data_IF_523261049893
#
_entry.id   IF_523261049893
#
_cell.length_a   1.000
_cell.length_b   1.000
_cell.length_c   1.000
_cell.angle_alpha   90.00
_cell.angle_beta   90.00
_cell.angle_gamma   90.00
#
_symmetry.space_group_name_H-M   'P 1'
#
loop_
_entity.id
_entity.type
_entity.pdbx_description
1 polymer ?
#
# COMPACT_ATOMS: atom_id res chain seq x y z
N UNK A 1 -32.19 30.60 -26.08
CA UNK A 1 -31.22 30.79 -25.03
C UNK A 1 -32.06 29.64 -24.07
N UNK A 2 -31.04 28.60 -23.68
CA UNK A 2 -31.49 27.76 -22.95
C UNK A 2 -30.39 26.97 -22.30
N UNK A 3 -30.01 27.07 -21.04
CA UNK A 3 -28.98 27.16 -20.37
C UNK A 3 -28.37 25.64 -20.37
N UNK A 4 -27.29 25.26 -20.77
CA UNK A 4 -26.19 24.51 -19.63
C UNK A 4 -26.12 24.70 -18.21
N UNK A 5 -26.62 23.31 -17.69
CA UNK A 5 -25.69 23.05 -16.90
C UNK A 5 -25.98 21.63 -15.91
N UNK A 6 -26.23 20.25 -16.30
CA UNK A 6 -26.28 18.99 -15.54
C UNK A 6 -25.22 18.13 -15.83
N UNK A 7 -23.90 18.56 -15.17
CA UNK A 7 -22.91 17.65 -14.70
C UNK A 7 -21.69 18.08 -14.26
N UNK A 8 -22.22 18.64 -12.37
CA UNK A 8 -20.85 18.88 -11.43
C UNK A 8 -21.47 18.23 -10.19
N UNK A 9 -22.71 17.05 -9.56
CA UNK A 9 -23.06 16.67 -8.88
C UNK A 9 -22.20 15.34 -8.28
N UNK A 10 -21.59 14.54 -9.24
CA UNK A 10 -20.91 13.23 -8.81
C UNK A 10 -19.96 12.88 -8.53
N UNK A 11 -18.89 13.89 -9.12
CA UNK A 11 -17.71 14.26 -8.99
C UNK A 11 -16.92 14.23 -7.98
N UNK A 12 -18.00 15.07 -6.71
CA UNK A 12 -17.41 15.22 -5.77
C UNK A 12 -17.54 13.99 -4.35
N UNK A 13 -18.63 13.12 -4.64
CA UNK A 13 -18.73 12.23 -3.87
C UNK A 13 -17.57 11.04 -4.11
N UNK A 14 -16.67 10.69 -5.10
CA UNK A 14 -15.64 10.12 -5.06
C UNK A 14 -14.68 10.41 -4.39
N UNK A 15 -14.44 12.04 -4.34
CA UNK A 15 -12.57 12.01 -3.80
C UNK A 15 -13.35 12.08 -2.12
N UNK A 16 -14.51 12.49 -1.85
CA UNK A 16 -14.85 12.08 0.17
C UNK A 16 -14.70 10.69 0.09
N UNK A 17 -14.92 9.78 -0.90
CA UNK A 17 -14.49 8.29 0.01
C UNK A 17 -13.08 7.51 -0.05
N UNK A 18 -12.71 8.49 -0.98
CA UNK A 18 -11.08 8.35 -1.02
C UNK A 18 -10.09 8.53 -0.12
N UNK A 19 -10.30 9.78 0.70
CA UNK A 19 -9.90 10.41 2.13
C UNK A 19 -10.68 9.91 2.63
N UNK A 20 -11.62 9.46 3.39
CA UNK A 20 -12.29 8.57 4.31
C UNK A 20 -11.43 7.25 4.44
N UNK A 21 -11.51 6.79 3.84
CA UNK A 21 -10.67 4.86 3.84
C UNK A 21 -9.43 5.07 3.90
N UNK A 22 -8.54 6.27 4.12
CA UNK A 22 -6.89 6.34 4.49
C UNK A 22 -7.43 7.04 6.03
N UNK A 23 -8.15 7.40 6.12
CA UNK A 23 -8.01 8.53 7.33
C UNK A 23 -8.71 7.64 8.61
N UNK A 24 -10.09 6.45 8.33
CA UNK A 24 -10.70 5.39 9.18
C UNK A 24 -9.83 3.86 9.63
N UNK A 25 -8.51 4.37 9.09
CA UNK A 25 -7.63 3.43 9.36
C UNK A 25 -6.33 3.74 10.87
N UNK A 26 -7.10 4.26 12.10
CA UNK A 26 -6.24 4.43 12.85
C UNK A 26 -7.16 4.27 13.87
N UNK A 27 -6.85 3.24 14.78
CA UNK A 27 -6.13 3.60 16.19
C UNK A 27 -5.11 2.02 16.68
N UNK A 28 -5.91 0.93 15.82
CA UNK A 28 -4.69 -0.39 16.06
C UNK A 28 -4.07 -0.97 15.54
N UNK A 29 -2.74 -0.46 15.49
CA UNK A 29 -1.63 -0.91 14.63
C UNK A 29 -1.48 -2.45 14.66
N UNK A 30 -2.07 -3.37 14.01
CA UNK A 30 -1.54 -4.56 13.59
C UNK A 30 -0.16 -5.03 13.66
N UNK A 31 0.15 -5.72 14.83
CA UNK A 31 1.45 -6.37 14.71
C UNK A 31 2.01 -7.72 14.57
N UNK A 32 2.43 -8.50 13.94
CA UNK A 32 2.92 -9.65 13.12
C UNK A 32 3.75 -10.26 14.63
N UNK A 33 3.03 -11.15 15.33
CA UNK A 33 3.39 -11.45 16.85
C UNK A 33 4.86 -12.51 16.31
N UNK A 34 3.99 -13.84 14.88
CA UNK A 34 4.97 -14.45 14.48
C UNK A 34 6.33 -13.72 13.69
N UNK A 35 6.57 -12.56 13.34
CA UNK A 35 7.60 -12.36 12.83
C UNK A 35 8.61 -11.95 14.04
N UNK A 36 8.02 -11.53 14.97
CA UNK A 36 8.87 -10.72 16.38
C UNK A 36 9.48 -12.24 16.81
N UNK A 37 8.66 -13.35 16.45
CA UNK A 37 9.50 -14.64 17.51
C UNK A 37 10.63 -15.37 15.99
N UNK A 38 10.65 -14.79 14.76
CA UNK A 38 10.94 -15.29 13.82
C UNK A 38 12.55 -14.10 13.76
N UNK A 39 12.15 -12.70 14.25
CA UNK A 39 13.80 -11.94 14.41
C UNK A 39 14.28 -12.13 15.71
N UNK A 40 13.85 -13.30 16.73
CA UNK A 40 14.34 -13.33 18.24
C UNK A 40 15.54 -14.07 17.84
N UNK A 41 16.56 -13.33 18.35
CA UNK A 41 18.16 -14.39 17.96
C UNK A 41 18.83 -14.08 16.88
N UNK A 42 18.52 -12.59 15.99
CA UNK A 42 19.04 -12.38 14.83
C UNK A 42 19.78 -11.07 15.14
N UNK A 43 20.66 -10.73 14.23
CA UNK A 43 21.49 -9.88 14.98
C UNK A 43 20.88 -8.55 14.14
N UNK A 44 21.35 -7.78 14.84
CA UNK A 44 20.43 -6.22 14.04
C UNK A 44 20.79 -5.87 12.61
N UNK A 45 22.26 -6.26 11.95
CA UNK A 45 22.47 -6.07 10.63
C UNK A 45 21.20 -7.08 9.44
N UNK A 46 21.02 -8.35 10.53
CA UNK A 46 20.35 -9.05 9.05
C UNK A 46 19.08 -8.69 9.57
N UNK A 47 18.31 -8.26 10.81
CA UNK A 47 17.38 -7.12 11.08
C UNK A 47 17.17 -6.39 9.76
N UNK A 48 17.86 -5.72 9.78
CA UNK A 48 18.27 -4.22 9.08
C UNK A 48 18.32 -4.63 7.52
N UNK A 49 18.57 -5.92 6.89
CA UNK A 49 18.59 -6.35 5.67
C UNK A 49 17.50 -7.08 5.00
N UNK A 50 16.55 -7.43 6.28
CA UNK A 50 15.23 -8.21 5.99
C UNK A 50 14.26 -6.93 5.77
N UNK A 51 14.46 -6.34 6.14
CA UNK A 51 13.82 -4.51 6.91
C UNK A 51 14.01 -4.06 5.07
N UNK A 52 15.01 -3.80 4.55
CA UNK A 52 15.32 -3.45 3.42
C UNK A 52 14.52 -3.50 2.12
N UNK A 53 14.89 -5.38 2.05
CA UNK A 53 14.10 -5.94 1.63
C UNK A 53 12.54 -6.11 1.19
N UNK A 54 11.78 -5.91 2.29
CA UNK A 54 10.92 -5.81 2.58
C UNK A 54 10.09 -4.28 2.29
N UNK A 55 10.50 -3.40 2.57
CA UNK A 55 10.32 -1.92 2.15
C UNK A 55 10.91 -2.05 0.54
N UNK A 56 11.97 -2.53 -0.09
CA UNK A 56 11.79 -2.43 -1.27
C UNK A 56 10.72 -3.55 -2.41
N UNK A 57 9.76 -4.55 -1.86
CA UNK A 57 9.45 -5.43 -1.99
C UNK A 57 7.90 -4.33 -1.90
N UNK A 58 7.35 -3.80 -0.99
CA UNK A 58 6.36 -3.01 -0.25
C UNK A 58 5.73 -2.18 -1.94
N UNK A 59 7.50 -1.19 -2.10
CA UNK A 59 6.98 0.01 -2.98
C UNK A 59 6.89 -0.72 -4.06
N UNK A 60 7.51 -2.05 -4.72
CA UNK A 60 7.28 -2.91 -6.29
C UNK A 60 5.25 -3.18 -6.36
N UNK A 61 5.21 -3.47 -4.91
CA UNK A 61 3.76 -3.95 -4.72
C UNK A 61 2.58 -2.80 -4.81
N UNK A 62 3.20 -1.85 -4.52
CA UNK A 62 2.63 -0.23 -4.81
C UNK A 62 2.30 0.19 -5.94
N UNK A 63 3.77 0.31 -6.97
CA UNK A 63 3.87 0.88 -8.19
C UNK A 63 2.80 -0.11 -8.63
N UNK A 64 2.76 -1.25 -9.04
CA UNK A 64 1.88 -2.43 -9.35
C UNK A 64 0.42 -2.02 -8.94
N UNK A 65 -0.22 -1.59 -7.98
CA UNK A 65 -1.48 -1.53 -7.59
C UNK A 65 -1.78 0.20 -8.13
N UNK A 66 -0.82 0.56 -8.12
CA UNK A 66 -1.08 2.15 -8.73
C UNK A 66 -1.28 2.30 -10.14
N UNK A 67 -0.76 1.19 -10.95
CA UNK A 67 -0.88 0.98 -12.26
C UNK A 67 -2.15 0.08 -12.42
N UNK A 68 -3.10 -0.50 -11.68
CA UNK A 68 -3.82 -1.08 -11.82
C UNK A 68 -5.13 -0.13 -11.07
N UNK A 69 -5.20 0.67 -10.53
CA UNK A 69 -5.95 1.83 -9.94
C UNK A 69 -5.90 2.77 -11.23
N UNK A 70 -4.86 3.03 -11.92
CA UNK A 70 -5.28 4.03 -13.49
C UNK A 70 -6.15 3.11 -14.69
N UNK A 71 -5.65 1.79 -14.61
CA UNK A 71 -6.30 0.82 -15.63
C UNK A 71 -7.92 0.74 -15.26
N UNK A 72 -8.07 0.60 -14.10
CA UNK A 72 -9.70 0.85 -13.58
C UNK A 72 -10.09 1.80 -14.10
N UNK A 73 -9.61 3.38 -13.96
CA UNK A 73 -10.09 4.45 -14.02
C UNK A 73 -9.97 5.37 -15.41
N UNK A 74 -9.02 4.29 -16.03
CA UNK A 74 -9.41 4.66 -17.73
C UNK A 74 -10.02 3.46 -18.64
N UNK A 75 -10.61 2.23 -17.97
CA UNK A 75 -11.66 0.96 -18.34
C UNK A 75 -12.65 1.66 -19.27
N UNK A 76 -12.77 1.18 -21.03
CA UNK A 76 -13.43 1.84 -21.70
C UNK A 76 -15.11 1.26 -21.68
N UNK A 77 -15.19 -0.05 -20.69
CA UNK A 77 -16.70 -0.12 -20.59
C UNK A 77 -16.36 -1.08 -18.89
N UNK A 78 -17.74 -1.34 -18.52
CA UNK A 78 -18.54 -2.02 -17.54
C UNK A 78 -17.38 -3.30 -17.21
N UNK A 79 -17.78 -3.91 -18.13
CA UNK A 79 -16.75 -5.36 -18.35
C UNK A 79 -15.13 -5.18 -18.34
N UNK A 80 -14.65 -4.37 -19.15
CA UNK A 80 -13.11 -3.94 -18.83
C UNK A 80 -12.60 -3.40 -16.94
N UNK A 81 -13.48 -2.38 -17.05
CA UNK A 81 -13.66 -2.28 -15.44
C UNK A 81 -13.56 -3.04 -14.42
N UNK A 82 -14.80 -4.33 -14.70
CA UNK A 82 -14.26 -5.26 -13.95
C UNK A 82 -13.60 -6.25 -13.74
N UNK A 83 -12.77 -6.24 -14.39
CA UNK A 83 -11.71 -7.30 -15.29
C UNK A 83 -10.60 -6.22 -14.52
N UNK A 84 -10.43 -5.24 -14.83
CA UNK A 84 -9.54 -5.09 -14.05
C UNK A 84 -9.16 -4.57 -12.43
N UNK A 85 -10.86 -4.52 -12.17
CA UNK A 85 -11.33 -4.37 -10.28
C UNK A 85 -10.60 -5.71 -10.02
N UNK A 86 -10.68 -6.87 -9.83
CA UNK A 86 -10.15 -8.19 -9.94
C UNK A 86 -8.85 -8.37 -9.99
N UNK A 87 -8.12 -7.73 -10.80
CA UNK A 87 -6.80 -7.84 -10.64
C UNK A 87 -6.47 -6.52 -8.86
N UNK A 88 -6.64 -5.46 -9.20
CA UNK A 88 -7.05 -4.51 -8.30
C UNK A 88 -6.77 -5.00 -7.17
N UNK A 89 -7.63 -5.45 -6.61
CA UNK A 89 -8.29 -5.86 -4.94
C UNK A 89 -7.38 -6.66 -4.80
N UNK A 90 -6.81 -7.71 -5.28
CA UNK A 90 -5.96 -8.58 -4.59
C UNK A 90 -4.42 -7.82 -4.72
N UNK A 91 -3.88 -6.91 -5.77
CA UNK A 91 -3.03 -6.62 -5.93
C UNK A 91 -2.96 -5.33 -3.54
N UNK A 92 -4.35 -4.59 -3.38
CA UNK A 92 -3.94 -3.89 -2.94
C UNK A 92 -3.88 -4.57 -1.37
N UNK A 93 -5.09 -5.75 -1.18
CA UNK A 93 -4.70 -6.81 -0.19
C UNK A 93 -3.24 -7.33 -0.40
N UNK A 94 -2.39 -7.27 -0.91
CA UNK A 94 -1.10 -7.63 -0.69
C UNK A 94 -0.30 -6.74 -0.24
N UNK A 95 -0.33 -5.32 -1.05
CA UNK A 95 0.30 -3.85 -0.72
C UNK A 95 -0.13 -3.77 1.26
N UNK A 96 -1.11 -4.31 1.54
CA UNK A 96 -1.69 -4.11 3.17
C UNK A 96 -1.04 -4.98 3.85
N UNK A 97 -1.04 -6.10 3.45
CA UNK A 97 -0.45 -7.44 4.08
C UNK A 97 0.80 -7.04 4.07
N UNK A 98 1.60 -6.70 2.87
CA UNK A 98 3.25 -5.96 2.97
C UNK A 98 3.56 -4.82 3.94
N UNK A 99 2.87 -4.18 4.21
CA UNK A 99 2.54 -2.77 5.16
C UNK A 99 2.79 -3.20 6.47
N UNK A 100 1.70 -4.39 6.70
CA UNK A 100 1.77 -4.86 8.12
C UNK A 100 3.47 -5.36 8.47
N UNK A 101 3.81 -6.02 7.40
CA UNK A 101 4.95 -6.93 7.84
C UNK A 101 6.38 -5.77 8.05
N UNK A 102 6.40 -4.77 6.96
CA UNK A 102 7.42 -3.68 6.88
C UNK A 102 7.02 -3.10 8.25
N UNK A 103 5.97 -2.42 8.84
CA UNK A 103 5.84 -1.72 9.82
C UNK A 103 5.82 -2.40 11.30
N UNK A 104 5.65 -4.17 11.01
CA UNK A 104 5.93 -4.93 12.31
C UNK A 104 7.65 -5.10 12.71
N UNK A 105 8.75 -5.19 11.56
CA UNK A 105 9.98 -5.00 11.24
C UNK A 105 10.21 -3.78 11.91
N UNK A 106 9.84 -2.39 11.05
CA UNK A 106 10.33 -0.82 11.71
C UNK A 106 10.10 -1.07 13.42
N UNK A 107 9.12 -1.68 13.55
CA UNK A 107 9.25 -1.55 15.17
C UNK A 107 9.90 -2.19 15.92
N UNK A 108 10.34 -3.60 15.11
CA UNK A 108 11.58 -4.49 16.01
C UNK A 108 13.18 -3.50 15.83
N UNK A 109 13.27 -2.93 14.67
CA UNK A 109 14.10 -2.04 14.60
C UNK A 109 14.28 -0.79 15.21
N UNK A 110 12.91 -0.16 15.75
CA UNK A 110 12.91 1.50 16.39
C UNK A 110 13.65 2.50 15.68
N UNK A 111 13.59 2.08 14.18
CA UNK A 111 14.18 3.64 13.57
C UNK A 111 13.77 2.60 11.75
N UNK A 112 14.35 3.71 11.36
CA UNK A 112 13.87 3.43 9.56
C UNK A 112 16.09 3.27 9.10
N UNK A 113 15.12 2.55 8.74
CA UNK A 113 16.60 2.07 8.12
C UNK A 113 17.01 2.82 6.53
N UNK A 114 18.35 3.27 6.57
CA UNK A 114 18.69 3.90 5.30
C UNK A 114 18.85 3.07 4.04
N UNK A 115 18.13 3.09 2.76
CA UNK A 115 18.57 2.70 1.68
C UNK A 115 19.75 2.62 0.95
N UNK A 116 20.63 3.88 1.06
CA UNK A 116 21.33 4.05 0.74
C UNK A 116 23.21 3.56 1.98
N UNK A 117 22.82 3.26 2.89
CA UNK A 117 23.47 3.20 4.06
C UNK A 117 24.09 1.23 3.52
N UNK A 118 23.44 0.90 3.18
CA UNK A 118 23.88 -0.26 3.07
C UNK A 118 24.89 -1.04 1.55
N UNK A 119 25.72 0.05 0.85
CA UNK A 119 26.02 -0.04 -0.27
C UNK A 119 28.00 0.01 0.03
N UNK A 120 27.99 1.06 1.49
CA UNK A 120 28.91 1.10 1.39
C UNK A 120 30.19 0.11 2.35
N UNK A 121 29.88 -1.42 2.21
CA UNK A 121 31.10 -1.86 2.50
C UNK A 121 31.36 -3.46 1.27
#
# INVERSE_FOLDING_TARGET
MTERSGSSFEGMQGDLLQLSVDQQISQTKLILRPLIGLMSGQSRDEIEWYCLKEMEKHRRLRDEAVTLEAAVADAANAEEASQCMKAFIPAMIAVHAQHTVVSTLLDILGYIPDACAAKAH
#
